data_IF_737988144073
#
_entry.id   IF_737988144073
#
_cell.length_a   1.000
_cell.length_b   1.000
_cell.length_c   1.000
_cell.angle_alpha   90.00
_cell.angle_beta   90.00
_cell.angle_gamma   90.00
#
_symmetry.space_group_name_H-M   'P 1'
#
loop_
_entity.id
_entity.type
_entity.pdbx_description
1 polymer ?
#
# COMPACT_ATOMS: atom_id res chain seq x y z
N UNK A 1 47.26 -50.26 59.62
CA UNK A 1 46.24 -49.73 60.48
C UNK A 1 44.73 -50.40 59.78
N UNK A 2 44.79 -51.82 60.19
CA UNK A 2 43.24 -52.80 60.17
C UNK A 2 42.27 -52.48 59.41
N UNK A 3 41.78 -53.55 58.74
CA UNK A 3 40.44 -54.35 58.91
C UNK A 3 39.13 -53.08 58.13
N UNK A 4 38.85 -53.99 57.25
CA UNK A 4 37.67 -54.99 56.98
C UNK A 4 37.95 -55.72 56.34
N UNK A 5 37.47 -57.15 55.88
CA UNK A 5 37.35 -57.81 54.54
C UNK A 5 35.63 -58.17 54.37
N UNK A 6 35.30 -58.96 53.18
CA UNK A 6 34.13 -59.67 53.20
C UNK A 6 32.75 -59.08 52.41
N UNK A 7 32.78 -59.43 51.47
CA UNK A 7 32.35 -60.85 50.61
C UNK A 7 31.03 -60.96 49.81
N UNK A 8 31.55 -60.87 48.58
CA UNK A 8 31.53 -62.17 47.62
C UNK A 8 29.67 -62.82 47.59
N UNK A 9 29.27 -63.05 46.39
CA UNK A 9 28.27 -63.87 45.63
C UNK A 9 26.94 -62.49 44.87
N UNK A 10 27.30 -62.63 44.01
CA UNK A 10 27.14 -63.17 42.66
C UNK A 10 25.81 -63.95 42.42
N UNK A 11 24.94 -63.36 41.30
CA UNK A 11 23.81 -63.79 40.59
C UNK A 11 23.83 -63.16 39.85
N UNK A 12 23.65 -64.16 38.26
CA UNK A 12 23.65 -64.05 36.76
C UNK A 12 22.35 -64.23 36.04
N UNK A 13 21.95 -62.75 35.28
CA UNK A 13 20.82 -63.04 34.31
C UNK A 13 20.69 -62.24 32.99
N UNK A 14 20.91 -62.48 32.17
CA UNK A 14 20.06 -62.47 30.32
C UNK A 14 19.75 -61.31 29.57
N UNK A 15 20.93 -61.17 28.75
CA UNK A 15 20.12 -61.27 27.38
C UNK A 15 18.94 -60.28 27.75
N UNK A 16 19.26 -59.26 26.37
CA UNK A 16 18.12 -58.17 25.90
C UNK A 16 18.82 -57.26 24.64
N UNK A 17 19.03 -58.05 23.36
CA UNK A 17 19.37 -56.76 22.93
C UNK A 17 18.59 -56.13 22.14
N UNK A 18 18.10 -55.22 23.11
CA UNK A 18 16.67 -53.93 22.45
C UNK A 18 17.43 -53.28 21.06
N UNK A 19 16.97 -53.61 20.26
CA UNK A 19 17.25 -53.19 18.75
C UNK A 19 16.45 -51.83 19.08
N UNK A 20 17.38 -50.35 18.91
CA UNK A 20 17.03 -48.73 18.64
C UNK A 20 16.26 -49.14 17.57
N UNK A 21 15.15 -48.78 17.39
CA UNK A 21 14.48 -48.41 15.88
C UNK A 21 14.53 -47.00 16.16
N UNK A 22 15.46 -46.20 15.86
CA UNK A 22 14.89 -45.10 15.91
C UNK A 22 14.68 -44.52 14.63
N UNK A 23 12.93 -44.02 15.03
CA UNK A 23 11.79 -43.85 14.23
C UNK A 23 12.37 -42.62 14.05
N UNK A 24 12.51 -42.53 12.43
CA UNK A 24 12.89 -41.39 11.53
C UNK A 24 11.57 -40.89 11.61
N UNK A 25 11.38 -39.85 12.56
CA UNK A 25 10.08 -39.03 12.66
C UNK A 25 10.09 -37.99 10.90
N UNK A 26 8.66 -38.39 10.24
CA UNK A 26 8.61 -37.51 9.35
C UNK A 26 8.79 -36.38 9.46
N UNK A 27 10.29 -35.91 8.75
CA UNK A 27 10.30 -34.28 8.61
C UNK A 27 9.25 -33.88 7.86
N UNK A 28 8.15 -33.28 8.50
CA UNK A 28 7.43 -32.35 7.65
C UNK A 28 7.78 -31.41 6.49
N UNK A 29 7.94 -32.05 5.19
CA UNK A 29 8.29 -30.85 4.37
C UNK A 29 7.79 -29.88 4.44
N UNK A 30 8.44 -28.58 4.78
CA UNK A 30 7.98 -27.24 4.85
C UNK A 30 7.54 -26.85 3.62
N UNK A 31 6.06 -26.97 3.49
CA UNK A 31 5.24 -26.23 2.44
C UNK A 31 5.84 -25.32 2.26
N UNK A 32 6.37 -24.80 0.42
CA UNK A 32 7.25 -23.68 0.28
C UNK A 32 5.91 -22.87 0.29
N UNK A 33 6.66 -21.69 1.48
CA UNK A 33 5.63 -20.80 1.80
C UNK A 33 5.68 -19.94 0.73
N UNK A 34 3.98 -19.59 0.40
CA UNK A 34 3.61 -19.47 -1.18
C UNK A 34 3.99 -18.13 -0.71
N UNK A 35 4.96 -17.44 -1.63
CA UNK A 35 5.49 -15.82 -2.05
C UNK A 35 4.46 -15.16 -2.01
N UNK A 36 3.72 -14.26 -1.09
CA UNK A 36 2.66 -13.15 -1.48
C UNK A 36 2.74 -12.72 -2.73
N UNK A 37 1.76 -12.71 -3.20
CA UNK A 37 1.57 -11.98 -4.74
C UNK A 37 1.79 -10.56 -4.42
N UNK A 38 2.64 -9.63 -5.83
CA UNK A 38 3.45 -8.56 -5.59
C UNK A 38 2.54 -8.12 -7.10
N UNK A 39 2.30 -6.89 -7.01
CA UNK A 39 2.01 -6.06 -8.22
C UNK A 39 3.22 -5.33 -8.49
N UNK A 40 3.45 -5.12 -9.90
CA UNK A 40 4.41 -3.85 -10.24
C UNK A 40 3.60 -2.42 -10.91
N UNK A 41 3.12 -1.78 -10.01
CA UNK A 41 2.42 -0.58 -10.60
C UNK A 41 3.60 0.60 -11.24
N UNK A 42 3.24 0.76 -12.44
CA UNK A 42 4.05 2.20 -13.05
C UNK A 42 3.31 3.01 -13.01
N UNK A 43 3.59 4.34 -12.87
CA UNK A 43 3.42 5.56 -12.99
C UNK A 43 3.76 6.37 -14.59
N UNK A 44 3.32 6.47 -15.27
CA UNK A 44 3.60 7.68 -16.47
C UNK A 44 3.08 9.24 -15.27
N UNK A 45 4.11 10.08 -15.83
CA UNK A 45 3.93 11.36 -15.06
C UNK A 45 4.49 12.37 -15.57
N UNK A 46 4.20 12.33 -17.03
CA UNK A 46 4.93 13.55 -18.06
C UNK A 46 5.16 14.44 -17.31
N UNK A 47 6.21 15.53 -16.73
CA UNK A 47 6.48 16.92 -16.90
C UNK A 47 6.10 17.35 -15.28
N UNK A 48 6.66 16.13 -14.54
CA UNK A 48 6.67 15.90 -13.10
C UNK A 48 8.09 15.35 -12.69
N UNK A 49 9.06 16.07 -13.21
CA UNK A 49 10.83 15.04 -12.49
C UNK A 49 10.67 16.04 -11.70
N UNK A 50 11.31 15.06 -10.93
CA UNK A 50 11.62 15.36 -9.30
C UNK A 50 10.21 15.54 -8.41
N UNK A 51 8.90 14.99 -8.94
CA UNK A 51 8.35 14.92 -7.84
C UNK A 51 8.07 14.02 -6.64
N UNK A 52 8.05 13.72 -5.50
CA UNK A 52 7.96 12.65 -4.58
C UNK A 52 6.49 12.35 -4.52
N UNK A 53 6.72 10.96 -4.60
CA UNK A 53 5.07 10.33 -4.68
C UNK A 53 5.32 8.90 -3.31
N UNK A 54 4.79 9.11 -2.58
CA UNK A 54 4.03 8.06 -1.93
C UNK A 54 2.75 6.74 -1.87
N UNK A 55 2.83 5.70 -2.07
CA UNK A 55 1.24 4.94 -2.23
C UNK A 55 0.87 4.67 -0.69
N UNK A 56 0.10 5.00 -0.43
CA UNK A 56 -0.39 4.42 1.08
C UNK A 56 -1.81 3.67 0.52
N UNK A 57 -2.36 2.91 1.49
CA UNK A 57 -3.68 2.17 2.12
C UNK A 57 -4.45 2.20 3.13
N UNK A 58 -5.40 2.85 3.61
CA UNK A 58 -5.62 3.07 4.72
C UNK A 58 -7.08 2.80 4.43
N UNK A 59 -7.25 1.94 5.34
CA UNK A 59 -9.04 0.73 5.07
C UNK A 59 -9.65 0.88 6.67
N UNK A 60 -10.93 0.92 6.80
CA UNK A 60 -11.91 0.55 8.01
C UNK A 60 -11.24 -1.06 8.59
N UNK A 61 -11.15 -1.93 9.40
CA UNK A 61 -11.07 -2.95 9.87
C UNK A 61 -12.30 -3.42 9.25
N UNK A 62 -12.69 -4.70 9.05
CA UNK A 62 -13.65 -5.59 9.12
C UNK A 62 -13.21 -6.45 10.34
N UNK A 63 -14.24 -6.24 11.39
CA UNK A 63 -13.93 -7.48 12.71
C UNK A 63 -14.51 -6.92 13.90
N UNK A 64 -14.37 -7.48 14.83
CA UNK A 64 -14.42 -6.64 15.67
C UNK A 64 -12.89 -5.76 16.51
N UNK A 65 -13.41 -4.57 17.06
CA UNK A 65 -11.84 -2.92 17.13
C UNK A 65 -12.54 -2.45 15.74
N UNK A 66 -12.97 -0.88 16.52
CA UNK A 66 -12.82 -0.28 15.56
C UNK A 66 -11.47 0.65 15.39
N UNK A 67 -11.65 0.99 14.17
CA UNK A 67 -10.12 1.40 13.41
C UNK A 67 -9.71 1.59 12.51
N UNK A 68 -8.47 1.88 11.93
CA UNK A 68 -8.12 2.17 10.37
C UNK A 68 -6.68 0.91 10.42
N UNK A 69 -6.73 0.23 9.24
CA UNK A 69 -5.88 -0.09 9.08
C UNK A 69 -4.50 0.02 8.06
N UNK A 70 -3.51 -0.05 8.69
CA UNK A 70 -2.83 1.25 7.43
C UNK A 70 -1.87 0.71 7.02
N UNK A 71 -1.06 1.04 5.74
CA UNK A 71 0.17 0.44 5.27
C UNK A 71 0.35 1.61 3.95
N UNK A 72 1.81 1.63 3.94
CA UNK A 72 2.58 2.60 2.77
C UNK A 72 3.64 2.01 2.27
N UNK A 73 4.31 2.91 1.64
CA UNK A 73 5.86 2.74 0.94
C UNK A 73 6.26 3.77 1.31
N UNK A 74 8.04 3.45 1.32
CA UNK A 74 8.81 4.65 1.42
C UNK A 74 8.48 5.57 0.04
N UNK A 75 8.66 6.91 0.41
CA UNK A 75 8.66 8.00 -0.76
C UNK A 75 9.57 7.74 -1.91
N UNK A 76 9.68 7.98 -3.27
CA UNK A 76 9.86 7.70 -4.10
C UNK A 76 10.41 8.89 -5.60
N UNK A 77 11.28 9.44 -5.86
CA UNK A 77 10.68 10.51 -6.54
C UNK A 77 10.91 10.13 -8.09
N UNK A 78 9.93 10.63 -9.10
CA UNK A 78 10.10 10.75 -10.41
C UNK A 78 11.44 10.99 -10.73
N UNK A 79 11.90 10.09 -11.79
CA UNK A 79 13.03 10.38 -13.10
C UNK A 79 12.81 10.07 -14.10
N UNK A 80 12.58 11.42 -14.96
CA UNK A 80 12.21 11.76 -16.27
C UNK A 80 10.05 11.79 -16.05
N UNK A 81 10.00 10.83 -16.82
CA UNK A 81 8.31 10.90 -17.35
C UNK A 81 8.00 9.90 -16.34
N UNK A 82 8.33 9.03 -15.54
CA UNK A 82 7.20 7.68 -15.18
C UNK A 82 8.27 7.64 -13.68
N UNK A 83 7.36 6.08 -12.71
CA UNK A 83 8.06 6.09 -11.58
C UNK A 83 7.38 4.57 -11.68
N UNK A 84 8.17 3.60 -10.98
CA UNK A 84 7.40 2.27 -10.77
C UNK A 84 7.82 1.74 -9.25
N UNK A 85 6.65 0.85 -8.70
CA UNK A 85 6.66 0.72 -7.21
C UNK A 85 6.21 -0.76 -7.16
N UNK A 86 7.09 -1.87 -6.98
CA UNK A 86 6.35 -2.98 -6.62
C UNK A 86 5.75 -3.29 -5.09
N UNK A 87 4.97 -3.84 -5.02
CA UNK A 87 3.93 -3.52 -3.63
C UNK A 87 3.20 -5.28 -3.90
N UNK A 88 3.03 -5.84 -2.58
CA UNK A 88 1.68 -6.88 -2.22
C UNK A 88 0.86 -6.69 -2.64
N UNK A 89 0.25 -7.20 -3.90
CA UNK A 89 -1.35 -7.00 -4.47
C UNK A 89 -2.47 -6.86 -3.50
N UNK A 90 -2.18 -7.33 -2.27
CA UNK A 90 -3.14 -6.83 -1.27
C UNK A 90 -3.47 -5.49 -0.90
N UNK A 91 -2.62 -4.90 -1.38
CA UNK A 91 -2.36 -3.30 -0.65
C UNK A 91 -2.52 -2.66 -1.95
N UNK A 92 -2.93 -2.70 -3.26
CA UNK A 92 -3.66 -1.84 -4.06
C UNK A 92 -5.19 -1.51 -3.91
N UNK A 93 -5.60 -2.75 -3.15
CA UNK A 93 -7.16 -2.49 -2.95
C UNK A 93 -7.98 -1.47 -1.92
N UNK A 94 -7.72 -0.17 -2.34
CA UNK A 94 -8.16 0.82 -1.61
C UNK A 94 -6.49 1.65 -1.23
N UNK A 95 -5.81 1.60 -2.29
CA UNK A 95 -4.46 2.56 -1.82
C UNK A 95 -4.95 4.26 -2.56
N UNK A 96 -4.63 4.92 -1.67
CA UNK A 96 -4.45 6.33 -2.42
C UNK A 96 -2.78 6.66 -2.80
N UNK A 97 -2.85 7.72 -3.88
CA UNK A 97 -1.31 8.37 -3.81
C UNK A 97 -1.09 9.63 -3.28
N UNK A 98 -0.21 9.98 -2.78
CA UNK A 98 0.40 11.69 -2.42
C UNK A 98 1.80 11.73 -3.98
N UNK A 99 1.56 13.34 -3.91
CA UNK A 99 2.46 13.92 -4.89
C UNK A 99 2.43 15.43 -4.04
N UNK A 100 4.03 15.08 -4.10
CA UNK A 100 4.80 16.68 -3.80
C UNK A 100 5.66 17.35 -4.58
N UNK A 101 4.59 17.73 -5.31
CA UNK A 101 5.95 18.80 -6.49
C UNK A 101 7.19 19.75 -6.09
N UNK A 102 8.33 20.02 -7.15
CA UNK A 102 9.61 20.73 -6.49
C UNK A 102 8.85 22.49 -6.46
N UNK A 103 7.67 22.74 -7.06
CA UNK A 103 7.08 23.75 -7.44
C UNK A 103 6.40 24.60 -6.15
N UNK A 104 5.86 23.42 -5.37
CA UNK A 104 4.82 23.98 -4.36
C UNK A 104 5.63 24.46 -3.34
N UNK A 105 4.73 25.85 -3.11
CA UNK A 105 4.62 26.43 -1.75
C UNK A 105 4.23 25.69 -0.91
N UNK A 106 4.12 26.55 -0.02
CA UNK A 106 3.52 26.23 1.48
C UNK A 106 1.65 26.15 1.16
N UNK A 107 1.03 25.16 1.06
CA UNK A 107 -0.05 24.68 0.28
C UNK A 107 -0.82 24.44 1.89
N UNK A 108 -0.31 23.98 2.92
CA UNK A 108 -1.05 23.45 4.03
C UNK A 108 -1.74 21.76 3.82
N UNK A 109 -1.74 21.75 2.75
CA UNK A 109 -1.87 20.38 2.66
C UNK A 109 -0.99 19.28 1.20
N UNK A 110 -1.15 17.99 1.48
CA UNK A 110 -0.25 17.37 0.74
C UNK A 110 -1.05 16.95 -0.47
N UNK A 111 -0.57 17.41 -1.95
CA UNK A 111 -1.41 17.07 -3.20
C UNK A 111 -1.48 15.52 -3.26
N UNK A 112 -2.80 15.14 -3.43
CA UNK A 112 -3.52 13.55 -3.74
C UNK A 112 -3.66 13.38 -4.51
N UNK A 113 -3.18 12.37 -5.88
CA UNK A 113 -4.14 11.93 -7.13
C UNK A 113 -5.37 11.73 -6.80
N UNK A 114 -6.36 12.17 -7.64
CA UNK A 114 -7.43 11.73 -7.86
C UNK A 114 -7.88 10.93 -9.23
N UNK A 115 -8.18 9.35 -8.21
CA UNK A 115 -8.28 8.50 -9.17
C UNK A 115 -9.60 8.36 -10.24
N UNK A 116 -10.55 8.94 -9.68
CA UNK A 116 -11.71 9.47 -10.16
C UNK A 116 -12.21 10.71 -9.88
N UNK A 117 -12.95 11.91 -10.88
CA UNK A 117 -13.52 12.47 -10.39
C UNK A 117 -15.28 12.42 -10.89
N UNK A 118 -16.30 12.82 -10.07
CA UNK A 118 -17.30 12.66 -9.80
C UNK A 118 -18.31 12.97 -11.05
N UNK A 119 -18.63 12.42 -11.32
CA UNK A 119 -20.07 12.31 -12.73
C UNK A 119 -18.84 11.48 -13.77
N UNK A 120 -18.16 10.95 -13.92
CA UNK A 120 -17.02 10.25 -14.93
C UNK A 120 -16.79 8.88 -14.71
N UNK A 121 -17.03 8.09 -15.30
CA UNK A 121 -17.04 6.46 -15.72
C UNK A 121 -15.46 5.85 -16.00
N UNK A 122 -15.54 5.08 -15.15
CA UNK A 122 -13.82 4.12 -15.79
C UNK A 122 -13.50 3.60 -16.65
N UNK A 123 -12.78 3.87 -17.43
CA UNK A 123 -12.07 4.14 -18.30
C UNK A 123 -12.36 5.73 -19.46
N UNK A 124 -12.81 6.57 -18.65
CA UNK A 124 -13.02 8.01 -19.25
C UNK A 124 -11.61 8.93 -19.42
N UNK A 125 -11.42 9.04 -20.60
CA UNK A 125 -10.47 10.30 -20.48
C UNK A 125 -10.13 11.75 -20.03
N UNK A 126 -9.80 12.20 -19.05
CA UNK A 126 -9.71 13.32 -18.49
C UNK A 126 -8.29 14.49 -19.06
N UNK A 127 -9.09 15.48 -19.80
CA UNK A 127 -8.37 16.75 -19.58
C UNK A 127 -8.22 17.47 -18.56
N UNK A 128 -7.18 18.12 -18.44
CA UNK A 128 -6.88 19.40 -17.98
C UNK A 128 -8.07 19.86 -17.34
N UNK A 129 -9.07 20.78 -18.76
CA UNK A 129 -9.63 21.69 -18.29
C UNK A 129 -10.46 20.71 -17.87
N UNK A 130 -11.22 19.82 -17.72
CA UNK A 130 -12.13 19.01 -17.41
C UNK A 130 -11.78 18.78 -15.81
N UNK A 131 -11.18 18.08 -15.40
CA UNK A 131 -10.40 18.27 -14.16
C UNK A 131 -10.58 19.31 -13.33
N UNK A 132 -10.00 20.71 -13.85
CA UNK A 132 -10.25 22.43 -13.08
C UNK A 132 -11.50 22.25 -13.20
N UNK A 133 -12.41 21.77 -13.71
CA UNK A 133 -14.13 22.03 -13.67
C UNK A 133 -14.71 21.50 -12.75
N UNK A 134 -14.13 20.10 -12.21
CA UNK A 134 -14.61 19.18 -11.11
C UNK A 134 -14.54 19.70 -9.80
N UNK A 135 -15.62 19.25 -8.79
CA UNK A 135 -16.02 19.17 -7.71
C UNK A 135 -16.22 18.25 -6.33
N UNK A 136 -15.69 17.03 -7.25
CA UNK A 136 -16.33 15.88 -6.24
C UNK A 136 -15.16 15.02 -6.85
N UNK A 137 -14.35 14.66 -5.81
CA UNK A 137 -13.13 13.36 -6.51
C UNK A 137 -12.64 12.12 -5.47
N UNK A 138 -12.31 11.35 -5.86
CA UNK A 138 -11.92 10.06 -5.22
C UNK A 138 -10.00 10.14 -5.44
N UNK A 139 -9.53 9.58 -3.35
CA UNK A 139 -8.33 9.59 -4.14
C UNK A 139 -8.19 7.85 -3.91
N UNK A 140 -9.40 7.27 -3.69
CA UNK A 140 -9.32 5.74 -3.28
C UNK A 140 -9.07 4.63 -4.90
N UNK A 141 -8.29 4.66 -4.89
CA UNK A 141 -8.43 3.40 -6.14
C UNK A 141 -9.40 2.09 -5.98
N UNK A 142 -9.28 1.52 -6.78
CA UNK A 142 -10.10 0.01 -6.42
C UNK A 142 -9.25 -1.00 -6.49
N UNK A 143 -7.85 -0.61 -6.54
CA UNK A 143 -6.54 -1.94 -6.80
C UNK A 143 -6.78 -2.40 -7.88
N UNK A 144 -6.04 -3.23 -7.94
CA UNK A 144 -5.83 -4.38 -8.66
C UNK A 144 -5.31 -6.04 -8.78
N UNK A 145 -5.73 -6.82 -9.04
CA UNK A 145 -4.95 -8.37 -9.13
C UNK A 145 -3.89 -8.88 -9.97
N UNK A 146 -4.23 -7.74 -10.98
CA UNK A 146 -2.98 -8.13 -12.49
C UNK A 146 -1.27 -7.93 -11.33
N UNK A 147 -0.47 -8.73 -11.59
CA UNK A 147 1.08 -8.90 -11.57
C UNK A 147 1.56 -7.29 -12.28
N UNK A 148 0.88 -6.88 -13.42
CA UNK A 148 1.55 -5.47 -13.57
C UNK A 148 0.19 -4.28 -13.86
N UNK A 149 0.63 -3.27 -13.67
CA UNK A 149 -0.33 -2.20 -14.61
C UNK A 149 0.47 -0.61 -14.30
N UNK A 150 -0.20 -0.28 -15.82
CA UNK A 150 0.48 1.26 -15.79
C UNK A 150 -0.66 2.03 -15.64
N UNK A 151 -0.35 3.04 -15.02
CA UNK A 151 -1.61 4.07 -14.40
C UNK A 151 -1.03 5.82 -15.20
N UNK A 152 -1.95 5.98 -16.36
CA UNK A 152 -1.31 7.23 -16.97
C UNK A 152 -1.87 8.74 -15.88
N UNK A 153 -0.78 9.90 -15.52
CA UNK A 153 -0.85 10.59 -14.44
C UNK A 153 -1.35 11.68 -15.22
N UNK A 154 -1.78 12.66 -15.03
CA UNK A 154 -1.21 14.21 -15.39
C UNK A 154 -1.37 15.23 -13.54
N UNK A 155 0.01 15.30 -13.63
CA UNK A 155 0.76 16.41 -12.55
C UNK A 155 0.87 18.04 -13.11
N UNK A 156 0.31 18.62 -12.65
CA UNK A 156 0.24 20.20 -13.26
C UNK A 156 0.49 21.11 -12.24
N UNK A 157 1.35 21.94 -12.35
CA UNK A 157 1.32 23.12 -11.27
C UNK A 157 -0.29 24.37 -11.84
N UNK A 158 -0.38 24.59 -10.69
CA UNK A 158 -1.68 25.27 -10.59
C UNK A 158 -1.30 26.47 -9.45
N UNK A 159 -2.34 27.43 -9.53
CA UNK A 159 -2.97 28.35 -8.17
C UNK A 159 -3.19 27.61 -6.98
N UNK A 160 -3.15 28.11 -6.01
CA UNK A 160 -4.26 27.56 -4.57
C UNK A 160 -4.11 28.63 -3.97
N UNK A 161 -5.23 28.60 -2.99
CA UNK A 161 -5.12 29.14 -1.65
C UNK A 161 -4.12 28.40 -0.82
N UNK A 162 -2.73 29.19 -0.16
CA UNK A 162 -2.34 28.51 0.70
C UNK A 162 -2.31 29.09 2.24
N UNK A 163 -1.38 29.06 3.01
CA UNK A 163 -2.09 29.17 4.56
C UNK A 163 -2.09 30.35 4.73
N UNK A 164 -1.41 31.25 3.74
CA UNK A 164 -1.24 32.75 4.35
C UNK A 164 -1.51 33.78 2.84
N UNK A 165 -1.29 33.12 1.45
CA UNK A 165 -1.83 33.86 0.43
C UNK A 165 -1.47 32.58 -0.68
N UNK A 166 -2.22 33.03 -1.83
CA UNK A 166 -1.97 32.29 -3.11
C UNK A 166 -0.72 31.85 -3.04
N UNK A 167 -0.74 30.37 -2.98
CA UNK A 167 1.32 29.71 -3.81
C UNK A 167 0.94 28.72 -5.03
N UNK A 168 1.95 28.63 -5.50
CA UNK A 168 2.24 27.43 -6.83
C UNK A 168 1.90 25.81 -5.65
N UNK A 169 0.82 25.16 -6.17
CA UNK A 169 0.32 23.85 -5.84
C UNK A 169 0.64 23.01 -7.11
N UNK A 170 0.11 21.88 -6.72
CA UNK A 170 -0.55 20.79 -7.70
C UNK A 170 -1.60 20.71 -7.80
N UNK A 171 -2.26 20.21 -9.40
CA UNK A 171 -3.48 18.80 -9.39
C UNK A 171 -2.67 17.75 -9.92
N UNK A 172 -2.97 16.86 -9.18
CA UNK A 172 -2.75 15.30 -9.78
C UNK A 172 -4.30 14.64 -9.66
N UNK A 173 -4.42 14.26 -10.98
CA UNK A 173 -5.26 13.01 -11.29
C UNK A 173 -4.45 11.73 -12.35
N UNK A 174 -5.35 10.95 -12.10
CA UNK A 174 -5.49 9.79 -13.17
C UNK A 174 -5.87 9.92 -14.36
N UNK A 175 -4.98 10.42 -16.05
CA UNK A 175 -5.30 10.95 -16.76
C UNK A 175 -6.42 10.05 -17.43
N UNK A 176 -6.72 8.94 -17.04
CA UNK A 176 -7.83 7.83 -17.76
C UNK A 176 -8.58 7.31 -16.10
N UNK A 177 -9.44 7.46 -16.10
CA UNK A 177 -10.90 7.04 -14.79
C UNK A 177 -10.12 5.98 -14.04
N UNK A 178 -10.07 5.68 -13.38
CA UNK A 178 -9.79 4.08 -12.71
C UNK A 178 -11.08 3.81 -12.09
N UNK A 179 -11.10 2.68 -11.92
CA UNK A 179 -12.28 1.78 -11.24
C UNK A 179 -11.66 2.39 -9.19
N UNK A 180 -12.55 2.72 -8.22
CA UNK A 180 -12.34 3.40 -7.48
C UNK A 180 -13.21 2.98 -6.02
N UNK A 181 -13.01 3.52 -4.86
CA UNK A 181 -14.02 3.30 -3.57
C UNK A 181 -14.55 4.72 -2.94
N UNK A 182 -15.31 4.62 -2.40
CA UNK A 182 -15.45 5.68 -1.55
C UNK A 182 -14.20 5.89 -0.74
N UNK A 183 -14.90 7.28 0.05
CA UNK A 183 -15.51 8.20 -0.20
C UNK A 183 -14.98 9.34 -1.48
N UNK A 184 -16.19 9.85 -2.00
CA UNK A 184 -15.73 11.07 -2.83
C UNK A 184 -15.72 12.15 -1.93
N UNK A 185 -14.65 13.14 -2.39
CA UNK A 185 -14.85 14.22 -1.22
C UNK A 185 -15.01 15.33 -2.00
N UNK A 186 -15.45 16.25 -1.73
CA UNK A 186 -15.14 17.90 -2.14
C UNK A 186 -13.63 18.28 -2.59
N UNK A 187 -13.41 18.89 -3.69
CA UNK A 187 -12.16 19.68 -4.81
C UNK A 187 -12.69 20.87 -5.05
N UNK A 188 -11.38 21.87 -5.00
CA UNK A 188 -11.26 22.77 -5.38
C UNK A 188 -10.53 23.09 -6.23
N UNK A 189 -11.19 23.15 -7.96
CA UNK A 189 -10.76 23.23 -9.19
C UNK A 189 -10.20 22.16 -9.35
N UNK A 190 -11.01 21.12 -9.25
CA UNK A 190 -10.27 19.22 -9.56
C UNK A 190 -9.07 19.46 -8.09
N UNK A 191 -8.25 20.15 -7.56
CA UNK A 191 -7.46 20.18 -6.47
C UNK A 191 -7.75 19.20 -5.56
N UNK A 192 -7.69 18.06 -5.24
CA UNK A 192 -7.60 17.16 -4.31
C UNK A 192 -6.15 16.89 -3.44
N UNK A 193 -6.53 17.78 -2.03
CA UNK A 193 -5.16 17.73 -0.63
C UNK A 193 -6.13 17.07 0.42
N UNK A 194 -5.39 16.64 0.86
CA UNK A 194 -5.26 16.04 2.10
C UNK A 194 -4.13 16.13 3.04
N UNK A 195 -4.59 16.75 4.21
CA UNK A 195 -3.85 16.74 5.58
C UNK A 195 -3.53 15.48 6.56
N UNK A 196 -4.55 14.45 6.52
CA UNK A 196 -4.68 13.13 7.10
C UNK A 196 -4.71 11.90 5.47
N UNK A 197 -4.61 10.93 6.41
CA UNK A 197 -4.67 9.63 5.70
C UNK A 197 -5.89 9.84 4.71
N UNK A 198 -5.65 9.18 3.22
CA UNK A 198 -7.51 8.87 2.41
C UNK A 198 -7.66 7.61 2.91
N UNK A 199 -9.17 7.65 4.15
CA UNK A 199 -9.17 6.12 4.64
C UNK A 199 -10.84 5.79 3.47
N UNK A 200 -10.10 4.29 3.04
CA UNK A 200 -10.94 3.73 1.43
C UNK A 200 -12.51 2.52 1.78
N UNK A 201 -13.35 3.00 1.12
CA UNK A 201 -13.85 2.19 2.02
C UNK A 201 -15.48 2.52 2.93
N UNK A 202 -16.62 1.87 2.54
CA UNK A 202 -17.26 2.64 4.04
C UNK A 202 -17.02 2.01 5.06
N UNK A 203 -17.17 3.19 6.08
CA UNK A 203 -17.33 3.27 7.32
C UNK A 203 -18.07 2.13 7.65
N UNK A 204 -17.93 1.03 8.50
CA UNK A 204 -18.45 0.02 9.34
C UNK A 204 -19.61 0.22 10.44
N UNK A 205 -20.78 0.82 9.76
CA UNK A 205 -21.92 1.28 10.75
C UNK A 205 -21.46 0.19 12.18
N UNK A 206 -21.81 1.03 13.41
CA UNK A 206 -21.61 0.05 14.40
C UNK A 206 -23.18 -0.32 15.06
#
# INVERSE_FOLDING_TARGET
MTIRRAALAAAAALAGLAGLSVAATPTADAAPSREAAKTTITFQVPGCDGCQVQLMQARWKTGPGHGIRFWHTAERTVDGDSLSFTVPTRHTHGMSMTVVAPWEGNTGYVTTTAFRYGGEDPGDDITFRQARSKHMATACWAGTSADEVTIPLTVRKVWVDGTRHRVRGSIAYASTTQEWMVPMREVWHGVLGSQDVNVCGKQPRG
#
